data_IF_680316217011
#
_entry.id   IF_680316217011
#
_cell.length_a   1.000
_cell.length_b   1.000
_cell.length_c   1.000
_cell.angle_alpha   90.00
_cell.angle_beta   90.00
_cell.angle_gamma   90.00
#
_symmetry.space_group_name_H-M   'P 1'
#
loop_
_entity.id
_entity.type
_entity.pdbx_description
1 polymer ?
#
# COMPACT_ATOMS: atom_id res chain seq x y z
N UNK A 1 24.24 -16.43 -2.73
CA UNK A 1 24.36 -15.75 -3.86
C UNK A 1 24.24 -16.98 -5.31
N UNK A 2 24.81 -17.96 -4.56
CA UNK A 2 24.68 -20.00 -5.15
C UNK A 2 23.53 -20.04 -5.97
N UNK A 3 22.99 -20.32 -4.48
CA UNK A 3 21.63 -21.35 -4.77
C UNK A 3 20.72 -20.43 -5.43
N UNK A 4 20.33 -18.91 -5.18
CA UNK A 4 19.85 -17.69 -6.48
C UNK A 4 20.16 -18.31 -7.97
N UNK A 5 21.30 -18.52 -8.05
CA UNK A 5 21.82 -18.51 -9.22
C UNK A 5 20.91 -19.86 -10.43
N UNK A 6 21.51 -21.07 -9.24
CA UNK A 6 20.88 -22.22 -9.48
C UNK A 6 19.13 -22.39 -9.63
N UNK A 7 18.19 -21.35 -9.01
CA UNK A 7 16.82 -21.30 -8.62
C UNK A 7 16.62 -20.77 -10.26
N UNK A 8 17.13 -19.45 -10.58
CA UNK A 8 17.65 -19.02 -11.87
C UNK A 8 17.68 -19.75 -12.93
N UNK A 9 19.04 -20.22 -12.74
CA UNK A 9 19.46 -21.24 -13.98
C UNK A 9 17.94 -22.35 -14.10
N UNK A 10 18.07 -22.77 -13.70
CA UNK A 10 17.01 -24.13 -13.37
C UNK A 10 15.29 -23.54 -14.01
N UNK A 11 15.06 -22.58 -13.36
CA UNK A 11 13.44 -21.84 -14.13
C UNK A 11 13.66 -21.29 -15.41
N UNK A 12 15.02 -21.15 -15.66
CA UNK A 12 14.94 -20.71 -16.97
C UNK A 12 15.36 -21.82 -18.19
N UNK A 13 15.73 -22.77 -17.87
CA UNK A 13 16.00 -24.26 -18.27
C UNK A 13 14.80 -24.66 -18.69
N UNK A 14 13.57 -24.63 -17.58
CA UNK A 14 12.09 -25.45 -17.51
C UNK A 14 11.64 -24.82 -18.75
N UNK A 15 11.69 -23.28 -18.54
CA UNK A 15 10.92 -22.11 -19.61
C UNK A 15 11.16 -22.49 -20.57
N UNK A 16 12.32 -22.37 -21.00
CA UNK A 16 12.43 -22.58 -22.42
C UNK A 16 12.52 -24.17 -23.01
N UNK A 17 12.47 -25.10 -21.92
CA UNK A 17 11.85 -26.51 -22.64
C UNK A 17 10.74 -26.62 -23.02
N UNK A 18 10.15 -25.89 -21.67
CA UNK A 18 8.75 -25.62 -21.95
C UNK A 18 7.62 -25.07 -23.36
N UNK A 19 8.89 -24.10 -23.52
CA UNK A 19 8.26 -22.80 -24.40
C UNK A 19 8.67 -23.80 -25.95
N UNK A 20 9.75 -24.29 -25.90
CA UNK A 20 10.25 -25.08 -27.18
C UNK A 20 9.18 -26.00 -27.33
N UNK A 21 8.65 -26.84 -26.36
CA UNK A 21 8.10 -28.28 -26.65
C UNK A 21 6.31 -27.49 -27.17
N UNK A 22 5.85 -26.95 -26.34
CA UNK A 22 5.02 -25.84 -27.23
C UNK A 22 5.03 -25.31 -28.53
N UNK A 23 5.85 -24.80 -28.80
CA UNK A 23 6.32 -24.84 -30.31
C UNK A 23 6.61 -25.20 -30.94
N UNK A 24 7.30 -26.76 -31.10
CA UNK A 24 6.95 -27.83 -31.60
C UNK A 24 5.08 -28.36 -31.77
N UNK A 25 4.55 -28.63 -30.68
CA UNK A 25 3.34 -29.66 -30.59
C UNK A 25 2.49 -28.26 -32.14
N UNK A 26 3.35 -26.63 -31.68
CA UNK A 26 2.29 -25.92 -32.33
C UNK A 26 2.34 -25.96 -33.75
N UNK A 27 3.84 -26.23 -33.87
CA UNK A 27 3.99 -26.41 -35.90
C UNK A 27 3.30 -27.86 -36.10
N UNK A 28 3.06 -28.48 -35.41
CA UNK A 28 2.38 -30.10 -36.09
C UNK A 28 0.98 -29.58 -36.45
N UNK A 29 0.21 -28.80 -35.69
CA UNK A 29 -1.02 -28.08 -36.38
C UNK A 29 -2.14 -28.90 -35.87
N UNK A 30 -2.00 -30.15 -35.00
CA UNK A 30 -2.84 -30.93 -34.14
C UNK A 30 -3.91 -30.18 -33.87
N UNK A 31 -5.32 -29.95 -34.44
CA UNK A 31 -6.19 -29.04 -33.79
C UNK A 31 -6.09 -29.47 -31.77
N UNK A 32 -6.30 -28.87 -31.51
CA UNK A 32 -5.92 -28.92 -29.81
C UNK A 32 -7.75 -29.30 -29.41
N UNK A 33 -8.80 -28.75 -30.70
CA UNK A 33 -10.35 -29.40 -30.25
C UNK A 33 -11.07 -29.39 -31.48
N UNK A 34 -11.74 -31.00 -31.39
CA UNK A 34 -11.48 -31.69 -31.14
C UNK A 34 -10.20 -32.48 -31.46
N UNK A 35 -9.55 -33.70 -30.36
CA UNK A 35 -8.74 -34.43 -30.67
C UNK A 35 -8.97 -35.54 -31.36
N UNK A 36 -7.70 -35.63 -32.52
CA UNK A 36 -7.86 -36.61 -33.47
C UNK A 36 -8.07 -38.25 -32.76
N UNK A 37 -8.88 -38.66 -32.73
CA UNK A 37 -8.84 -40.55 -32.11
C UNK A 37 -7.32 -41.19 -32.36
N UNK A 38 -6.99 -40.90 -31.03
CA UNK A 38 -5.24 -41.50 -30.94
C UNK A 38 -3.90 -40.56 -30.22
N UNK A 39 -4.54 -38.74 -30.39
CA UNK A 39 -3.66 -38.36 -30.04
C UNK A 39 -3.77 -37.91 -28.59
N UNK A 40 -3.49 -38.01 -27.30
CA UNK A 40 -3.48 -37.69 -26.35
C UNK A 40 -3.28 -36.20 -25.91
N UNK A 41 -3.94 -35.39 -25.36
CA UNK A 41 -3.77 -34.20 -24.38
C UNK A 41 -3.19 -33.83 -23.88
N UNK A 42 -2.12 -34.76 -23.08
CA UNK A 42 -1.66 -34.76 -22.47
C UNK A 42 -0.36 -34.26 -21.80
N UNK A 43 0.41 -34.02 -23.49
CA UNK A 43 1.78 -33.65 -23.91
C UNK A 43 1.57 -31.69 -23.96
N UNK A 44 0.80 -31.05 -24.17
CA UNK A 44 0.09 -30.41 -23.99
C UNK A 44 -0.45 -29.57 -22.57
N UNK A 45 -1.02 -30.31 -21.62
CA UNK A 45 -0.81 -30.66 -20.50
C UNK A 45 0.58 -29.96 -19.97
N UNK A 46 1.10 -31.16 -19.76
CA UNK A 46 2.48 -30.94 -19.59
C UNK A 46 3.68 -30.06 -19.52
N UNK A 47 3.32 -29.12 -21.08
CA UNK A 47 3.87 -28.33 -21.32
C UNK A 47 3.61 -26.76 -21.01
N UNK A 48 2.05 -26.83 -20.33
CA UNK A 48 1.56 -25.40 -19.81
C UNK A 48 2.21 -25.68 -18.01
N UNK A 49 2.24 -26.93 -18.07
CA UNK A 49 2.51 -26.88 -16.09
C UNK A 49 4.03 -27.00 -16.05
N UNK A 50 4.99 -27.75 -16.87
CA UNK A 50 6.34 -26.76 -16.92
C UNK A 50 6.73 -25.15 -17.16
N UNK A 51 6.00 -24.65 -17.85
CA UNK A 51 6.43 -23.05 -18.05
C UNK A 51 5.61 -22.36 -17.48
N UNK A 52 4.43 -22.47 -16.45
CA UNK A 52 4.32 -22.21 -15.09
C UNK A 52 4.67 -22.21 -14.15
N UNK A 53 5.22 -23.31 -13.43
CA UNK A 53 6.09 -23.43 -12.78
C UNK A 53 7.71 -22.84 -12.99
N UNK A 54 7.90 -22.68 -14.24
CA UNK A 54 9.40 -22.44 -14.71
C UNK A 54 9.27 -20.75 -14.20
N UNK A 55 8.11 -19.98 -14.51
CA UNK A 55 7.78 -18.92 -14.21
C UNK A 55 7.37 -18.55 -12.98
N UNK A 56 7.08 -19.24 -12.10
CA UNK A 56 6.94 -18.84 -10.72
C UNK A 56 7.79 -18.79 -10.04
N UNK A 57 8.78 -19.67 -10.35
CA UNK A 57 10.16 -19.95 -9.69
C UNK A 57 11.42 -18.72 -9.98
N UNK A 58 11.02 -18.52 -11.43
CA UNK A 58 11.88 -16.75 -11.64
C UNK A 58 11.36 -15.92 -10.77
N UNK A 59 10.20 -15.56 -11.15
CA UNK A 59 9.59 -14.82 -9.71
C UNK A 59 9.98 -14.63 -8.70
N UNK A 60 10.10 -15.88 -8.40
CA UNK A 60 10.54 -16.23 -7.00
C UNK A 60 12.40 -15.36 -6.67
N UNK A 61 13.24 -16.35 -7.82
CA UNK A 61 14.34 -15.88 -7.87
C UNK A 61 14.57 -14.18 -8.44
N UNK A 62 14.05 -14.01 -9.08
CA UNK A 62 14.33 -12.28 -9.45
C UNK A 62 13.62 -11.22 -8.01
N UNK A 63 12.77 -12.02 -7.28
CA UNK A 63 12.48 -11.13 -6.29
C UNK A 63 13.09 -10.00 -5.27
N UNK A 64 12.99 -9.36 -6.00
CA UNK A 64 14.24 -8.18 -5.15
C UNK A 64 13.65 -7.59 -3.61
N UNK A 65 14.56 -7.54 -2.82
CA UNK A 65 14.37 -7.20 -1.25
C UNK A 65 14.20 -7.80 -0.34
N UNK A 66 14.80 -8.54 0.26
CA UNK A 66 15.65 -8.87 1.52
C UNK A 66 16.27 -7.80 1.73
N UNK A 67 17.13 -7.21 1.64
CA UNK A 67 18.19 -6.65 1.66
C UNK A 67 18.24 -4.86 2.11
N UNK A 68 17.15 -4.23 0.34
CA UNK A 68 16.38 -3.17 0.81
C UNK A 68 15.06 -3.23 2.15
N UNK A 69 14.52 -4.27 2.20
CA UNK A 69 13.17 -4.27 3.10
C UNK A 69 14.23 -4.41 4.09
N UNK A 70 14.99 -5.25 4.70
CA UNK A 70 16.00 -5.04 6.03
C UNK A 70 16.11 -3.69 6.34
N UNK A 71 17.09 -2.97 4.90
CA UNK A 71 17.66 -1.24 5.51
C UNK A 71 15.93 -0.01 5.61
N UNK A 72 15.10 -0.74 5.00
CA UNK A 72 13.97 0.07 5.58
C UNK A 72 13.04 -0.19 6.77
N UNK A 73 13.27 -1.40 7.24
CA UNK A 73 12.41 -2.11 8.34
C UNK A 73 13.66 -1.19 9.64
N UNK A 74 14.99 -1.46 9.28
CA UNK A 74 15.87 -0.77 10.05
C UNK A 74 15.92 0.96 10.31
N UNK A 75 15.71 1.04 9.35
CA UNK A 75 15.34 3.02 9.16
C UNK A 75 14.19 3.17 9.92
N UNK A 76 13.32 2.49 9.67
CA UNK A 76 11.93 2.88 10.47
C UNK A 76 11.96 2.40 11.93
N UNK A 77 12.78 1.21 12.09
CA UNK A 77 13.12 1.05 13.63
C UNK A 77 14.24 2.41 14.22
N UNK A 78 14.84 2.72 13.58
CA UNK A 78 15.87 3.81 14.32
C UNK A 78 15.31 4.90 14.27
N UNK A 79 14.09 5.20 13.17
CA UNK A 79 12.99 6.63 13.67
C UNK A 79 11.94 6.53 14.69
N UNK A 80 11.69 5.14 14.87
CA UNK A 80 10.65 4.63 15.83
C UNK A 80 11.87 4.79 17.42
N UNK A 81 12.82 4.34 17.94
CA UNK A 81 13.84 4.71 18.62
C UNK A 81 13.58 6.27 18.96
N UNK A 82 14.16 7.18 18.05
CA UNK A 82 14.49 8.63 18.02
C UNK A 82 13.01 9.01 18.70
N UNK A 83 11.80 8.70 18.04
CA UNK A 83 10.12 9.47 18.79
C UNK A 83 10.43 9.06 20.39
N UNK A 84 10.60 7.57 20.55
CA UNK A 84 10.35 6.97 21.84
C UNK A 84 12.19 7.74 22.51
N UNK A 85 13.09 8.11 22.40
CA UNK A 85 13.50 9.33 23.46
C UNK A 85 13.58 10.62 23.03
N UNK A 86 13.17 11.09 22.03
CA UNK A 86 12.63 12.27 22.42
C UNK A 86 11.02 12.36 23.50
N UNK A 87 10.29 11.26 23.33
CA UNK A 87 8.51 11.38 24.54
C UNK A 87 9.45 11.06 25.34
N UNK A 88 10.22 10.17 26.10
CA UNK A 88 11.14 10.35 27.20
C UNK A 88 11.50 11.23 27.96
N UNK A 89 12.22 12.20 27.05
CA UNK A 89 12.73 13.57 27.49
C UNK A 89 11.43 14.11 27.33
N UNK A 90 10.65 14.44 27.06
CA UNK A 90 9.56 15.46 27.17
C UNK A 90 8.92 14.95 28.40
N UNK A 91 8.78 13.23 29.45
CA UNK A 91 7.96 13.31 29.83
C UNK A 91 8.49 13.44 30.83
N UNK A 92 10.30 13.38 30.84
CA UNK A 92 10.43 13.50 32.14
C UNK A 92 10.74 15.11 32.78
N UNK A 93 10.67 15.84 31.75
CA UNK A 93 10.60 17.06 31.60
C UNK A 93 9.61 17.95 32.64
N UNK A 94 8.52 17.21 32.21
CA UNK A 94 6.70 17.60 32.86
C UNK A 94 7.10 17.09 33.89
N UNK A 95 7.74 15.94 34.21
CA UNK A 95 7.42 15.54 35.77
C UNK A 95 8.25 16.52 36.45
N UNK A 96 8.89 17.16 36.09
CA UNK A 96 9.89 17.75 36.59
C UNK A 96 9.38 19.32 36.99
N UNK A 97 8.77 19.77 35.94
CA UNK A 97 7.80 20.53 35.93
C UNK A 97 7.03 20.94 36.64
N UNK A 98 6.10 19.34 37.07
CA UNK A 98 5.08 19.67 38.04
C UNK A 98 5.45 19.01 39.56
N UNK A 99 7.07 18.84 39.33
CA UNK A 99 7.17 18.21 40.92
C UNK A 99 7.66 19.67 41.65
N UNK A 100 7.80 20.66 40.99
CA UNK A 100 8.55 22.08 41.65
C UNK A 100 7.56 23.28 42.27
N UNK A 101 6.35 23.04 41.06
CA UNK A 101 5.17 24.23 42.14
C UNK A 101 4.47 23.34 42.98
N UNK A 102 4.76 21.80 43.04
CA UNK A 102 3.74 21.50 44.24
C UNK A 102 3.85 20.67 45.38
N UNK A 103 5.60 20.87 45.39
CA UNK A 103 6.66 20.30 47.08
C UNK A 103 6.46 21.53 47.77
N UNK A 104 6.04 22.57 47.40
CA UNK A 104 6.06 23.33 48.51
C UNK A 104 8.00 24.18 48.85
N UNK A 105 8.95 23.61 48.11
CA UNK A 105 9.71 23.67 48.03
C UNK A 105 10.42 24.64 47.25
N UNK A 106 9.84 25.58 47.52
CA UNK A 106 10.77 27.03 46.46
C UNK A 106 11.81 27.22 46.76
N UNK A 107 13.26 27.25 46.88
CA UNK A 107 14.22 27.31 46.93
C UNK A 107 13.77 29.53 47.12
N UNK A 108 14.54 30.08 48.36
CA UNK A 108 13.90 31.45 47.82
C UNK A 108 14.17 32.03 46.98
N UNK A 109 13.74 33.09 46.20
CA UNK A 109 13.89 33.65 45.11
C UNK A 109 15.82 33.98 45.11
N UNK A 110 16.53 33.57 44.22
CA UNK A 110 18.02 33.99 44.25
C UNK A 110 17.92 35.51 44.15
N UNK A 111 18.52 36.41 44.94
CA UNK A 111 19.16 37.88 45.05
C UNK A 111 19.01 37.96 43.30
N UNK A 112 18.65 39.12 42.80
CA UNK A 112 18.40 39.48 41.41
C UNK A 112 19.98 39.47 41.24
N UNK A 113 20.76 39.24 40.60
CA UNK A 113 22.04 39.35 40.11
C UNK A 113 21.81 40.24 38.65
N UNK A 114 21.86 41.58 39.29
CA UNK A 114 22.31 42.44 38.11
C UNK A 114 22.77 42.58 37.41
N UNK A 115 22.67 42.28 36.08
CA UNK A 115 23.24 41.63 35.04
C UNK A 115 24.90 42.59 34.19
N UNK A 116 25.19 43.82 35.32
CA UNK A 116 26.03 44.65 34.74
C UNK A 116 27.92 44.28 35.06
N UNK A 117 28.00 43.01 35.56
CA UNK A 117 29.43 43.01 36.34
C UNK A 117 30.40 41.82 35.28
N UNK A 118 29.47 41.29 34.50
CA UNK A 118 30.57 39.91 33.85
C UNK A 118 31.28 40.34 32.09
N UNK A 119 31.78 41.75 32.25
CA UNK A 119 32.36 42.16 31.39
C UNK A 119 33.64 42.92 31.48
N UNK A 120 34.53 41.91 32.74
CA UNK A 120 35.67 42.86 32.79
C UNK A 120 36.74 41.80 34.00
N UNK A 121 37.73 41.26 33.02
CA UNK A 121 39.61 40.86 33.53
C UNK A 121 39.36 39.15 33.43
N UNK A 122 39.72 38.83 32.42
CA UNK A 122 40.53 37.36 32.36
C UNK A 122 41.39 38.04 30.79
N UNK A 123 42.44 38.86 30.51
CA UNK A 123 43.61 39.11 30.23
C UNK A 123 44.47 37.67 30.30
N UNK A 124 45.15 37.22 29.23
CA UNK A 124 46.26 36.67 29.54
C UNK A 124 46.43 34.78 29.90
N UNK A 125 47.04 34.10 29.44
CA UNK A 125 48.40 33.57 28.66
C UNK A 125 48.12 32.75 27.23
N UNK A 126 48.59 32.98 26.37
CA UNK A 126 48.92 31.98 24.70
C UNK A 126 49.74 31.25 24.68
N UNK A 127 49.17 29.84 24.53
CA UNK A 127 49.99 28.81 24.28
C UNK A 127 50.81 28.99 23.17
N UNK A 128 52.34 28.56 22.71
CA UNK A 128 53.01 28.51 21.45
C UNK A 128 52.22 27.96 20.21
N UNK A 129 52.99 29.04 18.82
CA UNK A 129 52.25 28.47 17.48
C UNK A 129 52.50 27.32 16.62
N UNK A 130 51.63 26.67 16.26
CA UNK A 130 51.59 25.77 15.12
C UNK A 130 51.94 26.59 14.32
N UNK A 131 52.11 25.56 12.71
CA UNK A 131 52.93 26.56 11.41
C UNK A 131 51.20 26.82 10.99
N UNK A 132 51.20 27.66 10.33
CA UNK A 132 50.19 27.98 9.35
C UNK A 132 50.78 27.86 7.99
N UNK A 133 49.60 27.07 7.12
CA UNK A 133 49.98 27.07 5.52
C UNK A 133 48.99 27.88 4.66
N UNK A 134 49.00 29.24 4.48
CA UNK A 134 48.08 29.48 3.47
C UNK A 134 47.02 29.43 2.82
N UNK A 135 45.74 29.75 3.20
CA UNK A 135 45.15 31.17 2.53
C UNK A 135 44.71 30.70 0.88
N UNK A 136 43.71 30.75 0.64
CA UNK A 136 42.89 31.69 -0.75
C UNK A 136 41.58 32.00 -0.19
N UNK A 137 41.23 33.13 -0.24
CA UNK A 137 40.18 33.95 -1.11
C UNK A 137 38.53 33.98 -0.82
N UNK A 138 37.54 34.90 -0.16
CA UNK A 138 36.56 35.68 -0.35
C UNK A 138 36.11 35.33 -1.73
N UNK A 139 34.90 35.06 -2.11
CA UNK A 139 33.90 35.75 -2.72
C UNK A 139 32.49 36.33 -2.09
N UNK A 140 32.28 37.92 -1.90
CA UNK A 140 31.29 38.72 -2.31
C UNK A 140 30.18 38.79 -2.53
N UNK A 141 29.56 39.34 -2.32
CA UNK A 141 28.13 39.05 -2.49
C UNK A 141 27.75 40.08 -3.65
N UNK A 142 26.97 38.82 -4.40
CA UNK A 142 26.25 39.16 -6.18
C UNK A 142 24.71 38.58 -5.72
N UNK A 143 24.11 39.86 -5.92
CA UNK A 143 22.78 40.13 -6.85
C UNK A 143 22.27 38.72 -7.02
N UNK A 144 21.01 38.98 -6.29
CA UNK A 144 20.00 38.00 -6.09
C UNK A 144 19.52 37.74 -8.08
N UNK A 145 19.52 36.95 -8.40
CA UNK A 145 18.38 36.81 -10.28
C UNK A 145 17.36 35.78 -9.52
N UNK A 146 16.65 36.62 -10.01
CA UNK A 146 15.13 36.29 -9.88
C UNK A 146 15.12 34.42 -10.87
N UNK A 147 14.59 33.84 -9.60
CA UNK A 147 14.41 32.57 -10.39
C UNK A 147 13.04 32.57 -10.66
N UNK A 148 13.29 32.92 -12.51
CA UNK A 148 11.35 32.27 -12.78
C UNK A 148 11.23 30.85 -12.53
N UNK A 149 10.27 30.15 -12.45
CA UNK A 149 9.75 29.50 -11.61
C UNK A 149 8.83 28.50 -12.91
N UNK A 150 9.68 28.20 -13.80
CA UNK A 150 9.60 27.23 -15.05
C UNK A 150 8.55 25.91 -14.11
N UNK A 151 7.02 25.88 -14.35
CA UNK A 151 6.58 24.80 -14.21
C UNK A 151 7.08 23.51 -14.96
N UNK A 152 8.04 22.94 -13.98
CA UNK A 152 8.20 21.65 -14.75
C UNK A 152 7.01 20.56 -14.64
N UNK A 153 6.28 20.96 -15.35
CA UNK A 153 5.33 19.48 -15.68
C UNK A 153 5.83 18.43 -15.49
N UNK A 154 6.23 18.20 -14.70
CA UNK A 154 6.43 16.29 -13.87
C UNK A 154 5.63 15.49 -15.20
N UNK A 155 6.39 15.04 -15.99
CA UNK A 155 5.66 13.92 -16.87
C UNK A 155 5.66 12.49 -15.83
N UNK A 156 4.60 12.50 -15.29
CA UNK A 156 4.01 11.17 -15.00
C UNK A 156 4.09 10.14 -15.80
N UNK A 157 5.27 8.70 -15.56
CA UNK A 157 5.25 7.55 -16.27
C UNK A 157 3.34 7.09 -16.51
N UNK A 158 3.10 7.64 -17.33
CA UNK A 158 1.93 6.58 -18.15
C UNK A 158 2.91 5.62 -18.30
N UNK A 159 2.19 4.57 -16.99
CA UNK A 159 1.72 3.10 -17.12
C UNK A 159 1.44 2.76 -18.19
N UNK A 160 1.50 2.74 -19.11
CA UNK A 160 0.88 1.83 -20.67
C UNK A 160 1.04 0.31 -20.26
N UNK A 161 -0.67 0.10 -19.74
CA UNK A 161 -1.33 -1.41 -19.23
C UNK A 161 -1.96 -1.56 -20.36
N UNK A 162 -1.14 -2.56 -21.14
CA UNK A 162 -1.19 -3.25 -22.06
C UNK A 162 -2.46 -4.22 -21.58
N UNK A 163 -3.69 -3.93 -21.43
CA UNK A 163 -4.69 -4.75 -21.13
C UNK A 163 -4.54 -5.55 -22.49
N UNK A 164 -4.93 -6.47 -22.02
CA UNK A 164 -4.73 -7.87 -22.93
C UNK A 164 -6.15 -7.98 -22.79
N UNK A 165 -7.28 -7.19 -23.27
CA UNK A 165 -8.60 -8.03 -23.00
C UNK A 165 -9.14 -9.84 -23.24
N UNK A 166 -8.98 -10.39 -21.99
CA UNK A 166 -9.85 -11.91 -21.69
C UNK A 166 -11.04 -12.11 -22.20
N UNK A 167 -11.32 -12.15 -23.03
CA UNK A 167 -12.75 -12.21 -23.82
C UNK A 167 -13.25 -13.85 -23.12
N UNK A 168 -14.03 -14.19 -22.04
CA UNK A 168 -14.33 -15.10 -21.68
C UNK A 168 -15.42 -15.52 -22.61
N UNK A 169 -15.34 -16.54 -23.80
CA UNK A 169 -16.60 -17.09 -24.34
C UNK A 169 -16.64 -18.61 -23.34
N UNK A 170 -17.80 -18.18 -22.78
CA UNK A 170 -18.29 -19.36 -21.81
C UNK A 170 -19.25 -19.94 -23.18
N UNK A 171 -18.84 -21.01 -24.28
CA UNK A 171 -20.02 -21.40 -24.20
C UNK A 171 -20.34 -22.38 -23.19
N UNK A 172 -21.66 -22.08 -22.55
CA UNK A 172 -22.59 -22.74 -22.00
C UNK A 172 -22.97 -24.24 -22.70
N UNK A 173 -22.49 -25.39 -22.91
CA UNK A 173 -23.03 -26.80 -23.25
C UNK A 173 -24.35 -27.11 -22.33
N UNK A 174 -25.22 -27.04 -23.18
CA UNK A 174 -26.74 -27.74 -22.51
C UNK A 174 -26.45 -29.13 -21.82
N UNK A 175 -26.61 -29.11 -20.67
CA UNK A 175 -27.47 -30.31 -20.05
C UNK A 175 -28.40 -30.28 -19.32
N UNK A 176 -29.86 -31.29 -20.31
CA UNK A 176 -30.76 -31.17 -19.68
C UNK A 176 -30.93 -32.30 -18.38
N UNK A 177 -31.80 -32.14 -17.10
CA UNK A 177 -32.11 -32.74 -16.54
C UNK A 177 -33.77 -33.05 -16.48
N UNK A 178 -34.00 -34.19 -16.58
CA UNK A 178 -34.93 -34.73 -16.48
C UNK A 178 -36.15 -34.21 -15.63
N UNK A 179 -37.44 -34.01 -16.28
CA UNK A 179 -38.58 -33.03 -16.17
C UNK A 179 -38.74 -34.67 -14.86
N UNK A 180 -39.09 -33.59 -13.62
CA UNK A 180 -40.13 -34.03 -12.86
C UNK A 180 -40.74 -33.17 -12.26
N UNK A 181 -42.14 -32.88 -12.92
CA UNK A 181 -42.94 -31.99 -12.58
C UNK A 181 -43.58 -31.46 -10.99
N UNK A 182 -42.50 -31.51 -9.81
CA UNK A 182 -43.67 -30.97 -8.62
C UNK A 182 -43.51 -29.35 -9.25
N UNK A 183 -45.41 -29.46 -8.83
CA UNK A 183 -45.74 -28.00 -8.80
C UNK A 183 -45.38 -27.56 -7.24
N UNK A 184 -44.33 -26.63 -7.68
CA UNK A 184 -43.44 -25.31 -6.51
C UNK A 184 -44.27 -24.67 -6.44
N UNK A 185 -44.98 -24.58 -5.41
CA UNK A 185 -45.34 -23.04 -4.23
C UNK A 185 -44.67 -21.49 -5.29
N UNK A 186 -45.40 -20.61 -6.04
CA UNK A 186 -44.83 -19.38 -6.17
C UNK A 186 -44.10 -19.05 -4.85
N UNK A 187 -42.74 -19.28 -5.26
CA UNK A 187 -41.80 -18.75 -4.07
C UNK A 187 -41.87 -16.76 -4.32
N UNK A 188 -41.96 -16.19 -3.43
CA UNK A 188 -41.94 -14.67 -3.67
C UNK A 188 -40.51 -14.25 -4.08
N UNK A 189 -40.93 -13.47 -4.72
CA UNK A 189 -39.91 -12.77 -5.71
C UNK A 189 -38.49 -12.31 -4.69
N UNK A 190 -37.18 -13.02 -4.62
CA UNK A 190 -36.40 -12.57 -3.90
C UNK A 190 -36.07 -11.13 -3.91
N UNK A 191 -35.63 -10.28 -2.66
CA UNK A 191 -35.51 -8.95 -2.49
C UNK A 191 -34.53 -8.67 -3.64
N UNK A 192 -34.87 -8.69 -5.25
CA UNK A 192 -33.97 -7.58 -6.10
C UNK A 192 -33.73 -6.39 -5.66
N UNK A 193 -32.98 -5.87 -5.28
CA UNK A 193 -32.89 -4.34 -5.38
C UNK A 193 -31.71 -3.50 -3.72
N UNK A 194 -31.48 -4.28 -3.39
CA UNK A 194 -30.74 -3.97 -1.95
C UNK A 194 -29.18 -3.69 -2.99
N UNK A 195 -28.52 -1.85 -3.31
CA UNK A 195 -26.90 -2.36 -3.56
C UNK A 195 -26.25 -3.00 -2.27
N UNK A 196 -25.12 -3.32 -3.60
CA UNK A 196 -24.34 -4.21 -3.04
C UNK A 196 -23.94 -3.75 -1.64
N UNK A 197 -23.20 -2.57 -1.81
CA UNK A 197 -23.03 -1.71 -0.68
C UNK A 197 -23.52 -1.40 0.37
N UNK A 198 -24.84 -1.37 0.18
CA UNK A 198 -25.86 -1.29 1.38
C UNK A 198 -25.73 -2.24 2.10
N UNK A 199 -25.51 -3.75 1.60
CA UNK A 199 -25.47 -5.08 2.31
C UNK A 199 -24.43 -5.15 3.16
N UNK A 200 -23.22 -4.58 2.70
CA UNK A 200 -21.75 -4.52 3.11
C UNK A 200 -22.48 -3.80 4.52
N UNK A 201 -22.87 -2.26 4.43
CA UNK A 201 -23.09 -1.50 5.67
C UNK A 201 -24.20 -2.15 6.55
N UNK A 202 -25.11 -2.83 5.87
CA UNK A 202 -26.15 -3.21 7.19
C UNK A 202 -25.03 -4.85 7.86
N UNK A 203 -23.96 -5.56 7.53
CA UNK A 203 -23.33 -6.59 7.62
C UNK A 203 -22.43 -5.91 8.44
N UNK A 204 -21.87 -4.49 8.47
CA UNK A 204 -21.03 -4.13 9.42
C UNK A 204 -21.90 -3.65 10.85
N UNK A 205 -23.01 -3.10 10.45
CA UNK A 205 -23.58 -2.22 11.64
C UNK A 205 -24.37 -3.62 12.35
N UNK A 206 -24.46 -4.53 11.91
CA UNK A 206 -25.14 -5.60 12.73
C UNK A 206 -23.31 -6.75 13.67
N UNK A 207 -22.51 -6.24 13.39
CA UNK A 207 -21.60 -6.97 14.00
C UNK A 207 -20.99 -7.89 13.35
N UNK A 208 -21.92 -8.36 12.01
CA UNK A 208 -21.34 -9.44 11.23
C UNK A 208 -19.67 -9.21 10.08
N UNK A 209 -18.80 -9.36 11.19
CA UNK A 209 -17.67 -9.07 10.51
C UNK A 209 -16.71 -10.06 9.23
N UNK A 210 -17.31 -11.15 9.49
CA UNK A 210 -16.97 -12.20 8.37
C UNK A 210 -17.77 -12.42 7.75
N UNK A 211 -18.84 -12.05 7.49
CA UNK A 211 -19.68 -11.65 6.47
C UNK A 211 -19.72 -10.42 5.81
N UNK A 212 -19.05 -9.48 6.81
CA UNK A 212 -19.36 -8.23 5.80
C UNK A 212 -17.52 -8.44 4.82
N UNK A 213 -16.78 -9.02 5.50
CA UNK A 213 -15.33 -8.96 4.86
C UNK A 213 -15.41 -9.65 3.72
N UNK A 214 -16.45 -10.74 3.43
CA UNK A 214 -16.79 -11.72 2.63
C UNK A 214 -17.11 -11.17 1.54
N UNK A 215 -18.43 -10.12 1.70
CA UNK A 215 -18.73 -8.93 0.42
C UNK A 215 -17.91 -8.24 0.30
N UNK A 216 -17.10 -7.18 0.94
CA UNK A 216 -15.97 -6.68 0.55
C UNK A 216 -15.46 -6.86 -0.66
N UNK A 217 -14.88 -8.19 -0.24
CA UNK A 217 -13.94 -9.29 -0.91
C UNK A 217 -14.33 -9.76 -2.31
N UNK A 218 -16.26 -10.25 -2.36
CA UNK A 218 -16.62 -9.93 -3.62
C UNK A 218 -16.97 -9.42 -5.01
N UNK A 219 -17.14 -8.03 -3.66
CA UNK A 219 -17.25 -6.60 -4.44
C UNK A 219 -16.26 -5.83 -4.97
N UNK A 220 -14.66 -6.21 -4.58
CA UNK A 220 -13.72 -5.51 -4.54
C UNK A 220 -13.32 -6.89 -5.93
N UNK A 221 -13.65 -7.24 -6.14
CA UNK A 221 -12.91 -7.82 -7.23
C UNK A 221 -13.90 -7.81 -8.57
N UNK A 222 -15.39 -7.78 -8.26
CA UNK A 222 -16.16 -7.24 -9.10
C UNK A 222 -15.97 -5.86 -9.47
N UNK A 223 -15.56 -4.67 -8.65
CA UNK A 223 -15.60 -3.73 -9.17
C UNK A 223 -14.14 -3.25 -10.14
N UNK A 224 -13.19 -4.01 -9.21
CA UNK A 224 -12.03 -4.57 -10.39
C UNK A 224 -11.77 -5.03 -11.56
N UNK A 225 -13.02 -5.58 -11.76
CA UNK A 225 -12.61 -6.31 -13.30
C UNK A 225 -13.74 -5.20 -13.92
N UNK A 226 -14.42 -4.26 -13.88
CA UNK A 226 -15.06 -2.96 -14.28
C UNK A 226 -14.27 -1.93 -14.53
N UNK A 227 -13.30 -1.72 -13.91
CA UNK A 227 -12.19 -0.70 -14.42
C UNK A 227 -12.36 0.28 -13.64
N UNK A 228 -12.02 1.43 -14.68
CA UNK A 228 -12.06 2.92 -14.70
C UNK A 228 -13.63 3.30 -14.50
N UNK A 229 -14.34 2.97 -14.44
CA UNK A 229 -16.14 2.87 -14.88
C UNK A 229 -17.16 2.73 -13.74
N UNK A 230 -16.01 2.53 -12.64
CA UNK A 230 -16.75 2.13 -11.35
C UNK A 230 -15.89 3.12 -10.37
N UNK A 231 -14.89 3.72 -10.74
CA UNK A 231 -13.79 4.39 -9.99
C UNK A 231 -14.81 5.17 -8.32
N UNK A 232 -15.58 5.96 -8.77
CA UNK A 232 -16.53 6.13 -7.60
C UNK A 232 -16.75 5.08 -6.39
N UNK A 233 -17.44 4.10 -7.22
CA UNK A 233 -18.02 2.96 -5.86
C UNK A 233 -16.95 2.29 -5.37
N UNK A 234 -15.47 2.07 -6.20
CA UNK A 234 -14.26 1.45 -5.75
C UNK A 234 -13.99 2.39 -4.43
N UNK A 235 -14.17 3.34 -4.49
CA UNK A 235 -13.54 4.68 -3.43
C UNK A 235 -14.40 4.34 -2.18
N UNK A 236 -15.40 4.50 -2.39
CA UNK A 236 -17.00 4.11 -1.18
C UNK A 236 -16.72 3.12 -0.61
N UNK A 237 -16.28 1.77 -1.41
CA UNK A 237 -16.30 0.21 -0.97
C UNK A 237 -14.67 0.15 -0.12
N UNK A 238 -13.58 1.39 -0.70
CA UNK A 238 -12.79 1.35 0.47
C UNK A 238 -12.95 2.62 1.39
N UNK A 239 -13.55 3.04 1.73
CA UNK A 239 -14.53 3.80 3.46
C UNK A 239 -14.71 2.79 3.79
N UNK A 240 -16.00 1.58 3.07
CA UNK A 240 -16.73 1.14 4.06
C UNK A 240 -15.76 -0.58 4.29
N UNK A 241 -14.30 -1.08 4.04
CA UNK A 241 -13.44 -1.58 4.49
C UNK A 241 -12.65 -0.54 5.62
N UNK A 242 -12.71 0.67 5.73
CA UNK A 242 -11.76 1.45 6.98
C UNK A 242 -13.20 1.26 7.90
N UNK A 243 -14.00 1.37 7.25
CA UNK A 243 -15.44 0.85 8.97
C UNK A 243 -15.43 -0.27 9.46
N UNK A 244 -15.47 -1.42 8.50
CA UNK A 244 -15.44 -2.78 8.92
C UNK A 244 -13.69 -2.99 9.75
N UNK A 245 -12.68 -2.86 9.12
CA UNK A 245 -11.53 -2.54 10.20
C UNK A 245 -11.63 -1.91 11.62
N UNK A 246 -12.56 -0.56 11.76
CA UNK A 246 -12.27 0.03 13.08
C UNK A 246 -13.74 -0.61 13.64
N UNK A 247 -14.30 -1.09 13.31
CA UNK A 247 -15.26 -2.28 13.84
C UNK A 247 -14.70 -3.37 14.67
N UNK A 248 -13.86 -3.91 13.87
CA UNK A 248 -12.61 -5.13 14.18
C UNK A 248 -11.92 -4.62 14.88
N UNK A 249 -11.92 -3.09 15.93
CA UNK A 249 -10.79 -2.54 16.61
C UNK A 249 -9.31 -2.29 16.17
N UNK A 250 -9.23 -2.40 14.90
CA UNK A 250 -8.19 -1.96 14.24
C UNK A 250 -7.66 -0.52 13.64
N UNK A 251 -8.19 0.49 14.33
CA UNK A 251 -8.13 1.56 14.12
C UNK A 251 -6.94 2.20 13.44
N UNK A 252 -6.01 1.72 13.20
CA UNK A 252 -4.51 2.64 12.79
C UNK A 252 -4.89 2.18 10.95
N UNK A 253 -5.51 0.75 10.94
CA UNK A 253 -5.73 0.06 9.24
C UNK A 253 -6.73 1.42 8.90
N UNK A 254 -8.09 1.45 9.42
CA UNK A 254 -9.05 2.28 9.37
C UNK A 254 -8.64 3.47 8.87
N UNK A 255 -7.70 4.21 9.47
CA UNK A 255 -7.54 5.54 9.70
C UNK A 255 -6.86 5.77 8.12
N UNK A 256 -6.18 4.56 7.86
CA UNK A 256 -5.04 4.70 6.80
C UNK A 256 -6.03 4.54 5.35
N UNK A 257 -6.80 3.52 5.26
CA UNK A 257 -7.90 2.93 4.80
C UNK A 257 -9.16 4.31 4.42
N UNK A 258 -9.58 5.09 5.36
CA UNK A 258 -10.43 6.13 4.80
C UNK A 258 -9.78 7.38 4.06
N UNK A 259 -8.23 7.86 4.87
CA UNK A 259 -6.98 8.87 3.40
C UNK A 259 -6.98 7.71 2.60
N UNK A 260 -7.45 6.89 2.03
CA UNK A 260 -6.77 6.00 0.83
C UNK A 260 -8.31 6.17 0.21
N UNK A 261 -9.21 5.98 0.75
CA UNK A 261 -10.75 6.51 -0.02
C UNK A 261 -10.53 7.53 -0.11
N UNK A 262 -10.56 8.85 0.36
CA UNK A 262 -10.28 9.77 0.23
C UNK A 262 -9.68 10.69 -1.22
N UNK A 263 -8.49 9.70 -1.15
CA UNK A 263 -7.75 9.86 -2.29
C UNK A 263 -8.49 9.62 -3.66
N UNK A 264 -9.06 8.07 -3.40
CA UNK A 264 -9.63 7.78 -4.42
C UNK A 264 -11.22 8.45 -5.02
N UNK A 265 -12.11 9.14 -4.00
CA UNK A 265 -12.65 10.76 -4.32
C UNK A 265 -12.41 11.24 -4.65
N UNK A 266 -11.51 11.98 -4.95
CA UNK A 266 -10.49 13.29 -5.48
C UNK A 266 -10.25 12.54 -7.11
N UNK A 267 -9.56 11.42 -7.09
CA UNK A 267 -9.11 11.18 -8.27
C UNK A 267 -10.44 10.60 -9.45
N UNK A 268 -11.91 10.32 -8.45
CA UNK A 268 -12.82 10.35 -9.63
C UNK A 268 -13.47 11.63 -9.76
N UNK A 269 -13.10 12.72 -9.49
CA UNK A 269 -13.73 13.70 -8.95
C UNK A 269 -14.74 14.09 -8.68
N UNK A 270 -15.14 13.30 -7.41
CA UNK A 270 -15.93 12.66 -6.26
C UNK A 270 -15.71 13.41 -5.14
N UNK A 271 -14.80 14.32 -5.00
CA UNK A 271 -14.50 14.59 -3.38
C UNK A 271 -15.76 15.33 -2.61
N UNK A 272 -17.23 16.11 -3.63
CA UNK A 272 -18.16 16.69 -2.90
C UNK A 272 -19.01 15.58 -3.10
N UNK A 273 -19.14 14.38 -2.66
CA UNK A 273 -19.79 13.38 -2.73
C UNK A 273 -20.16 13.31 -1.33
N UNK A 274 -21.73 12.64 -0.90
CA UNK A 274 -21.75 12.51 0.74
C UNK A 274 -20.67 11.88 1.32
N UNK A 275 -20.73 10.15 0.71
CA UNK A 275 -19.83 9.51 0.88
C UNK A 275 -18.00 9.52 1.73
N UNK A 276 -18.12 10.69 0.56
CA UNK A 276 -16.30 11.23 0.74
C UNK A 276 -16.88 12.19 2.29
N UNK A 277 -17.95 12.83 2.74
CA UNK A 277 -17.77 13.51 3.85
C UNK A 277 -18.15 12.86 4.67
N UNK A 278 -18.59 11.80 4.48
CA UNK A 278 -19.07 10.95 5.67
C UNK A 278 -17.66 9.62 6.34
N UNK A 279 -16.95 9.80 5.40
CA UNK A 279 -15.69 9.04 5.41
C UNK A 279 -14.59 10.16 6.26
N UNK A 280 -14.81 11.55 5.63
CA UNK A 280 -14.21 12.43 6.34
C UNK A 280 -13.93 12.83 7.75
N UNK A 281 -15.32 12.89 8.02
CA UNK A 281 -16.47 13.00 9.63
C UNK A 281 -15.21 11.93 10.29
N UNK A 282 -15.71 10.25 10.16
CA UNK A 282 -15.03 9.40 10.86
C UNK A 282 -13.44 9.76 10.73
N UNK A 283 -12.58 10.12 9.78
CA UNK A 283 -11.23 10.48 10.23
C UNK A 283 -11.16 11.16 10.88
N UNK A 284 -11.75 12.27 11.00
CA UNK A 284 -11.59 13.60 12.05
C UNK A 284 -12.29 13.00 13.46
N UNK A 285 -13.23 12.13 13.59
CA UNK A 285 -13.22 11.47 14.74
C UNK A 285 -12.28 10.85 15.51
N UNK A 286 -11.58 9.92 14.72
CA UNK A 286 -10.52 8.85 15.11
C UNK A 286 -9.70 9.85 15.75
N UNK A 287 -9.25 10.81 14.80
CA UNK A 287 -7.75 11.58 15.17
C UNK A 287 -8.08 12.70 16.56
N UNK A 288 -9.16 12.63 17.36
CA UNK A 288 -9.70 13.30 18.64
C UNK A 288 -8.78 11.94 19.87
#
# INVERSE_FOLDING_TARGET
MLMRAVHILAGTILATAGGYLAWIMGTLRAPVFPPESGVSAWPAILSLLLTTAGLSWLGYGLSPRTAERRRKIEEAARRQAALEAADAYYASKTRAANRDWRSGDLPPPAPRQTADDQNSKARLTPPPPTPVETETALPDIETAPSTSIQAETAAFPQATLTEKSQEPDHAVKAQSPSSGIQTQEPIPPATSGASPLRLIRDAIAAGDLDRAELLLGEERNRLSAAGDAERMALAELTGLAGDHAAAAGRIGSAKWLWRLALQRFAAADAIGASSARDVSERLRLADN
#
